data_IF_424989812080
#
_entry.id   IF_424989812080
#
_cell.length_a   1.000
_cell.length_b   1.000
_cell.length_c   1.000
_cell.angle_alpha   90.00
_cell.angle_beta   90.00
_cell.angle_gamma   90.00
#
_symmetry.space_group_name_H-M   'P 1'
#
loop_
_entity.id
_entity.type
_entity.pdbx_description
1 polymer ?
#
# COMPACT_ATOMS: atom_id res chain seq x y z
N UNK A 1 1.40 20.56 -0.57
CA UNK A 1 0.78 19.66 1.24
C UNK A 1 1.36 18.27 0.70
N UNK A 2 1.92 17.56 1.39
CA UNK A 2 2.54 16.12 1.40
C UNK A 2 1.74 15.16 2.76
N UNK A 3 1.15 14.17 2.35
CA UNK A 3 0.49 13.67 3.39
C UNK A 3 1.23 12.43 3.57
N UNK A 4 1.91 11.87 4.31
CA UNK A 4 2.82 10.74 4.68
C UNK A 4 1.44 9.47 5.13
N UNK A 5 1.18 8.64 3.84
CA UNK A 5 0.13 7.97 4.50
C UNK A 5 0.75 6.54 5.04
N UNK A 6 1.05 5.98 6.04
CA UNK A 6 1.82 4.70 6.16
C UNK A 6 0.61 3.33 5.72
N UNK A 7 1.16 2.68 4.76
CA UNK A 7 0.64 1.38 4.91
C UNK A 7 1.61 0.72 5.83
N UNK A 8 1.15 0.46 7.56
CA UNK A 8 1.50 -0.05 8.44
C UNK A 8 3.41 -0.25 8.37
N UNK A 9 4.15 0.60 8.74
CA UNK A 9 5.37 0.61 8.90
C UNK A 9 5.12 1.13 10.53
N UNK A 10 6.16 0.01 11.28
CA UNK A 10 6.30 0.02 12.56
C UNK A 10 7.63 -0.88 12.37
N UNK A 11 8.87 -0.18 12.24
CA UNK A 11 10.08 -0.80 12.05
C UNK A 11 10.43 -2.19 13.36
N UNK A 12 9.46 -2.34 14.66
CA UNK A 12 9.73 -3.91 15.66
C UNK A 12 8.77 -4.41 15.90
N UNK A 13 7.63 -4.16 15.15
CA UNK A 13 6.28 -4.83 15.28
C UNK A 13 6.27 -5.40 14.01
N UNK A 14 6.29 -6.66 14.08
CA UNK A 14 6.16 -7.99 12.62
C UNK A 14 4.58 -7.12 12.05
N UNK A 15 4.42 -6.51 10.84
CA UNK A 15 3.30 -5.75 10.75
C UNK A 15 2.86 -6.73 9.67
N UNK A 16 1.51 -7.28 9.57
CA UNK A 16 1.03 -8.19 8.73
C UNK A 16 0.53 -7.92 7.51
N UNK A 17 1.43 -7.78 6.25
CA UNK A 17 1.02 -7.41 4.83
C UNK A 17 0.18 -8.42 4.41
N UNK A 18 -1.10 -7.66 4.00
CA UNK A 18 -2.14 -8.58 3.39
C UNK A 18 -2.10 -8.63 1.67
N UNK A 19 -2.05 -10.12 1.40
CA UNK A 19 -2.20 -10.26 0.04
C UNK A 19 -3.34 -9.43 -0.71
N UNK A 20 -3.41 -8.76 -1.81
CA UNK A 20 -4.27 -8.05 -2.77
C UNK A 20 -5.20 -9.24 -3.31
N UNK A 21 -5.42 -10.86 -3.58
CA UNK A 21 -5.54 -11.43 -4.06
C UNK A 21 -6.74 -12.39 -3.01
N UNK A 22 -5.63 -13.05 -1.98
CA UNK A 22 -6.23 -14.29 -1.17
C UNK A 22 -6.46 -13.94 0.14
N UNK A 23 -6.06 -12.61 0.46
CA UNK A 23 -6.38 -11.73 1.42
C UNK A 23 -5.77 -12.28 2.68
N UNK A 24 -4.82 -13.10 2.66
CA UNK A 24 -4.01 -14.04 3.35
C UNK A 24 -2.51 -13.31 4.00
N UNK A 25 -2.70 -13.09 5.28
CA UNK A 25 -1.54 -12.89 6.08
C UNK A 25 -0.17 -13.09 5.55
N UNK A 26 0.71 -12.05 5.11
CA UNK A 26 2.29 -12.54 4.96
C UNK A 26 2.69 -11.55 6.58
N UNK A 27 4.12 -12.29 6.59
CA UNK A 27 4.87 -11.58 7.70
C UNK A 27 6.12 -11.07 7.23
N UNK A 28 6.34 -11.24 6.08
CA UNK A 28 7.08 -10.63 5.48
C UNK A 28 6.67 -9.78 3.94
N UNK A 29 7.34 -8.56 4.05
CA UNK A 29 7.41 -7.89 2.10
C UNK A 29 8.26 -8.33 0.90
N UNK A 30 8.56 -9.23 0.10
CA UNK A 30 9.16 -8.74 -1.16
C UNK A 30 10.20 -8.47 -1.03
N UNK A 31 9.26 -6.62 -1.69
CA UNK A 31 10.36 -5.83 -2.25
C UNK A 31 8.83 -4.72 -1.21
N UNK A 32 9.55 -3.13 -1.12
CA UNK A 32 9.09 -2.19 -0.83
C UNK A 32 9.79 -0.80 -1.93
N UNK A 33 8.71 -0.10 -1.80
CA UNK A 33 9.14 1.43 -2.57
C UNK A 33 8.34 2.45 -1.70
N UNK A 34 8.21 3.53 -2.00
CA UNK A 34 7.89 4.70 -1.44
C UNK A 34 7.27 5.46 -3.00
N UNK A 35 5.37 5.26 -2.94
CA UNK A 35 4.73 5.74 -3.74
C UNK A 35 4.27 7.39 -3.39
N UNK A 36 4.25 7.67 -4.39
CA UNK A 36 3.40 9.44 -4.36
C UNK A 36 1.94 9.24 -5.13
N UNK A 37 0.60 9.67 -4.87
CA UNK A 37 -0.18 9.81 -5.35
C UNK A 37 -0.96 11.17 -5.26
N UNK A 38 -1.63 11.85 -5.81
CA UNK A 38 -2.22 12.80 -5.89
C UNK A 38 -3.74 12.68 -5.43
N UNK A 39 -4.11 13.58 -4.59
CA UNK A 39 -5.07 14.32 -3.94
C UNK A 39 -5.63 15.08 -4.63
N UNK A 40 -6.95 14.83 -4.03
CA UNK A 40 -8.05 15.75 -4.65
C UNK A 40 -7.52 17.38 -4.34
N UNK A 41 -7.39 18.55 -5.15
CA UNK A 41 -6.66 19.61 -4.79
C UNK A 41 -7.93 20.73 -3.63
N UNK A 42 -7.64 21.15 -2.73
CA UNK A 42 -8.27 21.41 -1.76
C UNK A 42 -7.92 23.33 -1.99
N UNK A 43 -8.84 23.90 -2.72
CA UNK A 43 -8.71 25.59 -3.22
C UNK A 43 -7.11 25.62 -4.06
N UNK A 44 -6.30 26.21 -4.22
CA UNK A 44 -4.91 26.54 -4.81
C UNK A 44 -4.09 25.86 -4.25
N UNK A 45 -4.14 24.55 -2.94
CA UNK A 45 -3.45 23.74 -2.93
C UNK A 45 -3.19 22.57 -3.73
N UNK A 46 -2.10 21.94 -4.13
CA UNK A 46 -2.08 20.85 -4.18
C UNK A 46 -1.94 19.64 -3.33
N UNK A 47 -2.69 18.41 -2.80
CA UNK A 47 -2.35 18.01 -1.94
C UNK A 47 -1.89 16.47 -2.78
N UNK A 48 -0.75 15.81 -2.00
CA UNK A 48 0.02 14.37 -2.26
C UNK A 48 -0.23 13.16 -0.99
N UNK A 49 -0.65 11.97 -1.31
CA UNK A 49 -0.23 11.07 -0.52
C UNK A 49 1.07 9.83 -0.72
N UNK A 50 2.03 10.38 0.23
CA UNK A 50 2.89 9.66 -0.03
C UNK A 50 3.04 8.52 0.65
N UNK A 51 3.28 7.06 0.43
CA UNK A 51 2.89 5.69 1.02
C UNK A 51 3.94 4.89 0.70
N UNK A 52 4.58 3.91 1.64
CA UNK A 52 4.90 2.61 1.20
C UNK A 52 3.91 1.78 0.66
N UNK A 53 4.51 1.32 -0.44
CA UNK A 53 3.97 0.20 -1.55
C UNK A 53 4.71 -1.18 -1.42
N UNK A 54 4.28 -1.96 -0.78
CA UNK A 54 4.94 -3.22 -0.52
C UNK A 54 4.54 -4.45 -1.22
N UNK A 55 4.74 -5.45 -1.78
CA UNK A 55 4.97 -6.37 -2.40
C UNK A 55 5.29 -7.85 -1.55
N UNK A 56 4.18 -8.73 -1.73
CA UNK A 56 4.51 -9.85 -1.15
C UNK A 56 4.44 -11.07 -1.97
N UNK A 57 5.13 -11.80 -1.48
CA UNK A 57 5.30 -13.32 -1.46
C UNK A 57 4.66 -13.64 -1.32
N UNK A 58 3.54 -14.73 -1.81
CA UNK A 58 2.28 -15.34 -1.16
C UNK A 58 2.57 -17.00 -1.63
N UNK A 59 2.54 -17.77 -0.70
CA UNK A 59 2.89 -19.23 -1.15
C UNK A 59 1.80 -20.01 -1.95
N UNK A 60 0.32 -19.50 -1.55
CA UNK A 60 -1.34 -20.22 -2.09
C UNK A 60 -1.36 -19.61 -3.82
N UNK A 61 -0.85 -18.54 -3.47
CA UNK A 61 -0.80 -17.64 -4.80
C UNK A 61 0.77 -17.82 -5.95
N UNK A 62 1.44 -18.58 -5.38
CA UNK A 62 2.72 -19.27 -5.79
C UNK A 62 3.07 -17.95 -6.55
N UNK A 63 3.04 -16.32 -5.88
CA UNK A 63 3.67 -15.36 -7.39
C UNK A 63 3.58 -14.09 -6.53
N UNK A 64 4.75 -13.13 -6.35
CA UNK A 64 4.62 -11.46 -5.82
C UNK A 64 3.23 -10.81 -6.20
N UNK A 65 2.33 -10.47 -5.12
CA UNK A 65 1.37 -9.35 -4.83
C UNK A 65 1.55 -8.34 -4.36
N UNK A 66 0.82 -7.62 -4.76
CA UNK A 66 0.96 -6.16 -3.83
C UNK A 66 -0.06 -6.54 -2.68
N UNK A 67 0.82 -5.92 -1.33
CA UNK A 67 -0.07 -5.92 -0.28
C UNK A 67 -2.07 -4.81 -0.09
N UNK A 68 -2.86 -5.41 0.08
CA UNK A 68 -3.93 -4.37 0.84
C UNK A 68 -3.80 -3.56 1.44
N UNK A 69 -3.65 -2.20 0.80
CA UNK A 69 -3.52 -1.03 1.60
C UNK A 69 -5.21 -1.19 1.93
N UNK A 70 -5.36 -0.87 3.01
CA UNK A 70 -6.92 -0.36 3.60
C UNK A 70 -7.52 0.27 3.64
N UNK A 71 -6.83 1.45 3.24
CA UNK A 71 -7.53 2.98 3.19
C UNK A 71 -7.18 3.47 1.90
N UNK A 72 -6.60 2.45 0.85
CA UNK A 72 -7.00 2.78 -0.17
C UNK A 72 -8.25 2.18 -0.88
N UNK A 73 -8.75 3.17 -1.93
CA UNK A 73 -9.93 2.29 -2.00
C UNK A 73 -9.64 1.47 -3.23
N UNK A 74 -10.42 0.49 -2.90
CA UNK A 74 -10.56 -0.54 -4.34
C UNK A 74 -11.37 -0.29 -5.18
N UNK A 75 -11.21 0.71 -6.19
CA UNK A 75 -11.55 1.48 -7.19
C UNK A 75 -10.51 1.41 -8.68
N UNK A 76 -10.52 0.17 -9.29
CA UNK A 76 -9.92 -0.49 -10.10
C UNK A 76 -9.78 0.78 -11.80
N UNK A 77 -10.52 1.77 -11.59
CA UNK A 77 -10.36 2.70 -12.28
C UNK A 77 -9.80 3.89 -12.48
N UNK A 78 -9.47 4.23 -10.77
CA UNK A 78 -8.15 5.33 -10.26
C UNK A 78 -7.35 4.77 -9.58
N UNK A 79 -7.04 3.51 -8.75
CA UNK A 79 -6.63 2.71 -8.26
C UNK A 79 -6.16 2.25 -8.91
N UNK A 80 -4.93 1.97 -9.82
CA UNK A 80 -4.02 1.50 -10.49
C UNK A 80 -2.31 1.31 -10.18
#
# INVERSE_FOLDING_TARGET
MVIHMRGSSNWYVVTKNVCSVCHTLSKAYYDNEIKRTRGLSSGSFRTYAEFEYCCVFYKKCNAVKVEVLSWIASNTRYTK
#
